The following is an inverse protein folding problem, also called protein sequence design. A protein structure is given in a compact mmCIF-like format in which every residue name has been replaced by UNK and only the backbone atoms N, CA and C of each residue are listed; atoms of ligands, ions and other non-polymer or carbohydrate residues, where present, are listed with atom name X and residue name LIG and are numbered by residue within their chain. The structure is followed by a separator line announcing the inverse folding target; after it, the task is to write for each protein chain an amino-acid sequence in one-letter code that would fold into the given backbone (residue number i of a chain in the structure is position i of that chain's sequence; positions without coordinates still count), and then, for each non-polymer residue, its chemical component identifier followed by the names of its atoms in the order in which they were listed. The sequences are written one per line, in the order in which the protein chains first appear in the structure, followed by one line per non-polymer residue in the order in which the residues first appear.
data_IF_428731417128
#
_entry.id   IF_428731417128
#
_cell.length_a   1.000
_cell.length_b   1.000
_cell.length_c   1.000
_cell.angle_alpha   90.00
_cell.angle_beta   90.00
_cell.angle_gamma   90.00
#
_symmetry.space_group_name_H-M   'P 1'
#
loop_
_entity.id
_entity.type
_entity.pdbx_description
1 polymer ?
#
# COMPACT_ATOMS: atom_id res chain seq x y z
N UNK A 1 12.98 -24.51 -35.66
CA UNK A 1 11.37 -23.53 -36.24
C UNK A 1 10.54 -23.96 -34.72
N UNK A 2 10.36 -25.21 -34.18
CA UNK A 2 9.72 -25.74 -33.11
C UNK A 2 9.74 -24.92 -31.64
N UNK A 3 11.52 -24.06 -31.81
CA UNK A 3 11.16 -23.30 -30.46
C UNK A 3 11.03 -21.75 -30.72
N UNK A 4 10.48 -21.78 -32.03
CA UNK A 4 9.97 -20.46 -32.35
C UNK A 4 8.37 -19.71 -32.28
N UNK A 5 7.62 -20.82 -32.46
CA UNK A 5 6.10 -20.80 -32.00
C UNK A 5 6.09 -21.21 -30.58
N UNK A 6 6.80 -20.99 -29.64
CA UNK A 6 6.70 -20.86 -28.48
C UNK A 6 6.76 -19.56 -27.80
N UNK A 7 7.20 -18.40 -28.10
CA UNK A 7 7.36 -17.52 -27.72
C UNK A 7 6.40 -16.75 -28.79
N UNK A 8 5.76 -16.85 -29.61
CA UNK A 8 4.55 -16.38 -30.08
C UNK A 8 3.19 -16.61 -29.22
N UNK A 9 3.28 -17.82 -28.22
CA UNK A 9 2.32 -18.46 -27.56
C UNK A 9 2.32 -17.29 -26.19
N UNK A 10 3.22 -16.92 -25.62
CA UNK A 10 2.93 -16.23 -24.42
C UNK A 10 2.49 -14.67 -24.62
N UNK A 11 2.54 -13.81 -25.86
CA UNK A 11 1.89 -13.06 -26.42
C UNK A 11 0.55 -12.44 -26.62
N UNK A 12 0.39 -14.20 -26.89
CA UNK A 12 -1.04 -14.59 -27.84
C UNK A 12 -1.89 -14.51 -26.09
N UNK A 13 -1.15 -15.64 -25.12
CA UNK A 13 -1.98 -15.75 -23.90
C UNK A 13 -1.91 -14.29 -23.08
N UNK A 14 -1.33 -13.49 -23.08
CA UNK A 14 -1.83 -11.82 -22.90
C UNK A 14 -2.56 -11.41 -23.18
N UNK A 15 -2.86 -11.67 -24.74
CA UNK A 15 -4.49 -11.38 -25.09
C UNK A 15 -5.45 -11.99 -23.96
N UNK A 16 -5.87 -13.35 -24.12
CA UNK A 16 -7.00 -13.83 -23.59
C UNK A 16 -7.23 -13.85 -22.09
N UNK A 17 -6.07 -13.36 -21.57
CA UNK A 17 -6.87 -13.39 -19.27
C UNK A 17 -7.47 -11.93 -19.42
N UNK A 18 -7.48 -11.02 -20.91
CA UNK A 18 -8.10 -9.72 -20.11
C UNK A 18 -9.90 -10.54 -20.02
N UNK A 19 -10.12 -11.41 -20.04
CA UNK A 19 -11.64 -11.64 -20.63
C UNK A 19 -12.58 -12.40 -19.41
N UNK A 20 -11.68 -13.12 -18.63
CA UNK A 20 -12.67 -13.73 -17.09
C UNK A 20 -13.05 -12.62 -16.05
N UNK A 21 -14.04 -12.14 -16.37
CA UNK A 21 -14.73 -11.32 -15.31
C UNK A 21 -15.42 -12.17 -13.90
N UNK A 22 -14.51 -11.42 -12.76
CA UNK A 22 -14.88 -11.81 -11.78
C UNK A 22 -14.62 -10.32 -10.77
N UNK A 23 -15.58 -9.68 -10.04
CA UNK A 23 -15.45 -8.33 -9.67
C UNK A 23 -14.80 -8.63 -8.89
N UNK A 24 -13.81 -7.17 -8.08
CA UNK A 24 -13.88 -6.98 -7.01
C UNK A 24 -13.67 -5.28 -6.74
N UNK A 25 -13.79 -4.69 -5.37
CA UNK A 25 -12.96 -3.48 -5.23
C UNK A 25 -13.63 -1.92 -5.43
N UNK A 26 -13.65 -1.95 -6.83
CA UNK A 26 -14.05 -0.52 -6.55
C UNK A 26 -15.56 0.11 -6.65
N UNK A 27 -16.28 0.91 -6.06
CA UNK A 27 -17.58 0.65 -6.61
C UNK A 27 -17.68 1.42 -7.97
N UNK A 28 -18.60 0.85 -8.75
CA UNK A 28 -19.14 0.99 -10.18
C UNK A 28 -20.49 1.66 -9.76
N UNK A 29 -19.62 3.21 -10.05
CA UNK A 29 -19.96 3.84 -10.83
C UNK A 29 -19.80 4.43 -12.17
N UNK A 30 -20.52 5.32 -13.06
CA UNK A 30 -20.85 5.25 -14.48
C UNK A 30 -19.64 5.60 -15.05
N UNK A 31 -18.94 6.55 -13.78
CA UNK A 31 -17.38 6.99 -13.92
C UNK A 31 -16.42 6.12 -13.96
N UNK A 32 -16.44 5.10 -13.43
CA UNK A 32 -15.52 4.24 -12.97
C UNK A 32 -15.40 3.00 -14.74
N UNK A 33 -16.53 2.84 -15.10
CA UNK A 33 -16.34 2.50 -16.48
C UNK A 33 -15.61 2.91 -17.45
N UNK A 34 -16.07 4.20 -17.72
CA UNK A 34 -15.64 4.44 -19.28
C UNK A 34 -13.72 5.28 -18.78
N UNK A 35 -13.67 5.06 -17.76
CA UNK A 35 -12.08 5.33 -17.12
C UNK A 35 -11.10 4.47 -17.22
N UNK A 36 -11.90 3.14 -17.13
CA UNK A 36 -11.13 1.60 -17.23
C UNK A 36 -11.09 0.93 -18.60
N UNK A 37 -12.35 1.30 -19.97
CA UNK A 37 -12.04 1.75 -21.11
C UNK A 37 -11.31 2.13 -22.04
N UNK A 38 -11.18 3.15 -21.32
CA UNK A 38 -10.16 4.47 -21.85
C UNK A 38 -8.72 3.86 -21.64
N UNK A 39 -8.32 3.51 -20.29
CA UNK A 39 -6.83 2.71 -19.94
C UNK A 39 -7.05 1.48 -20.77
N UNK A 40 -7.86 0.57 -20.65
CA UNK A 40 -7.81 -0.89 -21.79
C UNK A 40 -7.61 -0.46 -22.97
N UNK A 41 -7.99 1.06 -23.48
CA UNK A 41 -7.57 1.28 -25.27
C UNK A 41 -6.34 1.58 -25.37
N UNK A 42 -5.91 2.33 -24.41
CA UNK A 42 -4.32 2.56 -24.33
C UNK A 42 -3.26 1.35 -24.34
N UNK A 43 -3.96 0.38 -23.46
CA UNK A 43 -2.72 -0.76 -23.54
C UNK A 43 -3.23 -1.48 -24.40
N UNK A 44 -4.59 -1.65 -24.88
CA UNK A 44 -4.35 -2.46 -26.48
C UNK A 44 -3.59 -1.24 -27.43
N UNK A 45 -4.03 -0.61 -27.61
CA UNK A 45 -3.05 0.73 -28.35
C UNK A 45 -1.50 0.15 -28.59
N UNK A 46 -0.76 0.24 -26.84
CA UNK A 46 0.16 0.00 -27.08
C UNK A 46 1.35 -1.26 -27.31
N UNK A 47 -0.02 -2.49 -27.09
CA UNK A 47 0.64 -3.50 -27.27
C UNK A 47 0.43 -4.11 -28.88
N UNK A 48 -0.19 -3.44 -29.53
CA UNK A 48 -0.38 -3.41 -31.03
C UNK A 48 0.81 -2.79 -31.96
N UNK A 49 1.24 -1.21 -31.24
CA UNK A 49 2.32 -0.61 -31.39
C UNK A 49 3.78 -1.41 -31.29
N UNK A 50 3.92 -2.29 -29.99
CA UNK A 50 4.73 -3.27 -30.07
C UNK A 50 4.98 -4.79 -30.52
N UNK A 51 3.61 -4.86 -31.01
CA UNK A 51 3.63 -6.00 -32.07
C UNK A 51 3.89 -5.15 -33.99
N UNK A 52 3.37 -4.60 -34.17
CA UNK A 52 4.07 -4.13 -35.33
C UNK A 52 5.85 -3.41 -36.06
N UNK A 53 6.24 -2.95 -34.46
CA UNK A 53 7.47 -2.71 -34.24
C UNK A 53 8.35 -4.50 -34.12
N UNK A 54 7.58 -5.26 -33.80
CA UNK A 54 8.03 -6.53 -33.65
C UNK A 54 8.05 -7.05 -35.18
N UNK A 55 7.34 -7.23 -35.68
CA UNK A 55 6.81 -7.07 -37.03
C UNK A 55 7.78 -7.40 -38.43
N UNK A 56 8.50 -5.86 -38.07
CA UNK A 56 9.05 -4.92 -38.92
C UNK A 56 10.50 -5.45 -38.45
N UNK A 57 11.38 -5.81 -37.39
CA UNK A 57 12.04 -6.07 -36.15
C UNK A 57 12.15 -7.14 -35.12
N UNK A 58 12.48 -8.31 -35.58
CA UNK A 58 12.25 -9.38 -34.50
C UNK A 58 13.04 -9.05 -33.35
N UNK A 59 14.16 -8.27 -33.84
CA UNK A 59 15.23 -8.27 -33.23
C UNK A 59 14.49 -6.70 -31.52
N UNK A 60 13.61 -5.79 -31.98
CA UNK A 60 12.98 -5.42 -30.73
C UNK A 60 11.95 -6.19 -29.80
N UNK A 61 11.49 -6.99 -29.98
CA UNK A 61 10.82 -8.17 -29.12
C UNK A 61 11.90 -9.33 -28.29
N UNK A 62 12.72 -8.95 -28.49
CA UNK A 62 13.84 -9.81 -28.15
C UNK A 62 14.55 -8.81 -27.08
N UNK A 63 14.51 -7.20 -27.28
CA UNK A 63 14.44 -6.55 -26.04
C UNK A 63 14.48 -6.82 -24.78
N UNK A 64 15.30 -7.41 -23.70
CA UNK A 64 14.98 -7.21 -22.11
C UNK A 64 15.20 -6.25 -21.46
N UNK A 65 15.02 -5.00 -22.18
CA UNK A 65 15.01 -3.66 -21.69
C UNK A 65 14.02 -3.25 -21.89
N UNK A 66 12.93 -3.30 -20.89
CA UNK A 66 11.48 -2.60 -21.28
C UNK A 66 10.79 -0.84 -21.28
N UNK A 67 12.13 -0.25 -21.11
CA UNK A 67 11.91 0.89 -21.44
C UNK A 67 11.90 0.83 -23.19
N UNK A 68 12.77 0.01 -23.59
CA UNK A 68 12.72 0.14 -25.68
C UNK A 68 10.58 -0.25 -26.05
N UNK A 69 10.15 -0.89 -25.25
CA UNK A 69 8.54 -0.60 -25.55
C UNK A 69 7.90 0.50 -25.55
N UNK A 70 8.17 1.21 -24.84
CA UNK A 70 7.72 2.68 -24.65
C UNK A 70 8.35 3.62 -24.88
N UNK A 71 9.44 3.67 -25.91
CA UNK A 71 9.64 4.57 -26.18
C UNK A 71 8.87 5.01 -27.82
N UNK A 72 8.88 6.08 -27.85
CA UNK A 72 7.86 5.96 -29.24
C UNK A 72 6.58 5.20 -29.25
N UNK A 73 5.69 5.17 -27.97
CA UNK A 73 4.76 4.53 -27.89
C UNK A 73 3.32 5.50 -27.77
N UNK A 74 2.57 5.74 -29.11
CA UNK A 74 1.69 6.96 -28.83
C UNK A 74 0.10 6.80 -27.24
N UNK A 75 0.38 4.47 -27.69
CA UNK A 75 -0.85 4.13 -26.57
C UNK A 75 0.04 4.24 -25.09
N UNK A 76 1.21 4.17 -24.54
CA UNK A 76 1.88 4.66 -23.45
C UNK A 76 1.23 5.82 -23.12
N UNK A 77 1.57 6.69 -23.86
CA UNK A 77 1.99 8.47 -24.18
C UNK A 77 0.22 8.60 -23.69
N UNK A 78 -0.81 8.39 -23.97
CA UNK A 78 -1.59 8.46 -24.18
C UNK A 78 -2.14 8.10 -22.55
N UNK A 79 -1.74 6.59 -21.80
CA UNK A 79 -1.83 6.45 -20.84
C UNK A 79 -1.56 7.28 -19.78
N UNK A 80 0.10 7.80 -19.76
CA UNK A 80 0.59 8.51 -18.65
C UNK A 80 -0.91 10.12 -18.06
N UNK A 81 -0.87 10.65 -19.84
CA UNK A 81 -1.44 11.80 -19.61
C UNK A 81 -2.90 11.75 -19.28
N UNK A 82 -3.49 10.09 -18.88
CA UNK A 82 -4.68 9.96 -18.00
C UNK A 82 -4.46 10.48 -16.88
N UNK A 83 -3.25 10.58 -16.02
CA UNK A 83 -2.66 11.02 -14.93
C UNK A 83 -3.35 10.14 -13.98
N UNK A 84 -2.90 11.03 -12.61
CA UNK A 84 -3.41 10.65 -11.20
C UNK A 84 -4.55 9.54 -11.23
N UNK A 85 -5.76 9.58 -11.90
CA UNK A 85 -6.65 8.86 -12.07
C UNK A 85 -6.72 7.77 -12.71
N UNK A 86 -5.27 7.40 -13.40
CA UNK A 86 -5.31 6.13 -14.00
C UNK A 86 -4.77 4.96 -12.78
N UNK A 87 -4.12 5.28 -11.75
CA UNK A 87 -3.02 4.45 -11.16
C UNK A 87 -3.60 3.63 -10.33
N UNK A 88 -4.85 3.92 -10.05
CA UNK A 88 -5.53 2.57 -8.89
C UNK A 88 -6.25 1.75 -10.03
N UNK A 89 -6.19 1.82 -11.32
CA UNK A 89 -6.71 1.07 -12.39
C UNK A 89 -5.16 0.13 -12.89
N UNK A 90 -4.62 0.94 -12.67
CA UNK A 90 -3.34 0.25 -13.18
C UNK A 90 -2.69 -0.49 -11.80
N UNK A 91 -2.36 -0.32 -10.65
CA UNK A 91 -2.38 -1.28 -9.87
C UNK A 91 -3.23 -2.21 -9.98
N UNK A 92 -4.55 -1.66 -9.88
CA UNK A 92 -5.23 -3.05 -9.87
C UNK A 92 -5.51 -4.31 -10.77
N UNK A 93 -4.86 -3.56 -12.24
CA UNK A 93 -4.45 -4.81 -13.38
C UNK A 93 -2.93 -5.26 -13.17
N UNK A 94 -2.42 -5.14 -12.26
CA UNK A 94 -0.77 -5.24 -11.97
C UNK A 94 -1.02 -7.02 -10.99
N UNK A 95 -2.20 -6.33 -10.14
CA UNK A 95 -2.07 -7.48 -9.01
C UNK A 95 -3.34 -8.66 -9.45
N UNK A 96 -4.23 -7.92 -10.33
CA UNK A 96 -5.00 -9.30 -10.90
C UNK A 96 -5.82 -9.66 -12.03
N UNK A 97 -4.44 -9.40 -13.14
CA UNK A 97 -4.64 -9.63 -14.99
C UNK A 97 -3.45 -10.36 -15.23
N UNK A 98 -2.35 -8.90 -15.13
CA UNK A 98 -0.81 -9.36 -16.11
C UNK A 98 -0.35 -8.69 -14.95
N UNK A 99 1.05 -9.12 -14.30
CA UNK A 99 1.73 -8.51 -14.01
C UNK A 99 2.91 -7.96 -15.06
N UNK A 100 2.65 -6.83 -15.27
CA UNK A 100 3.68 -6.20 -16.42
C UNK A 100 4.24 -5.35 -16.08
N UNK A 101 5.63 -5.28 -15.88
CA UNK A 101 6.65 -3.87 -16.07
C UNK A 101 6.23 -2.38 -16.63
N UNK A 102 5.47 -2.91 -18.22
CA UNK A 102 5.37 -1.82 -18.67
C UNK A 102 4.29 -0.61 -17.99
N UNK A 103 3.19 -1.58 -16.68
CA UNK A 103 2.63 -0.83 -16.04
C UNK A 103 2.68 -0.10 -14.49
N UNK A 104 4.23 -1.20 -14.46
CA UNK A 104 4.55 -0.71 -13.32
C UNK A 104 4.99 0.82 -13.68
N UNK A 105 6.11 0.66 -14.63
CA UNK A 105 6.52 2.31 -15.04
C UNK A 105 5.81 2.98 -15.77
N UNK A 106 4.87 2.92 -15.90
CA UNK A 106 3.72 3.97 -16.19
C UNK A 106 2.96 4.56 -14.72
N UNK A 107 2.87 3.70 -13.33
CA UNK A 107 2.48 3.95 -12.32
C UNK A 107 3.82 4.87 -11.45
N UNK A 108 5.01 4.48 -11.68
CA UNK A 108 6.26 5.40 -11.40
C UNK A 108 6.09 7.11 -12.25
N UNK A 109 5.71 6.72 -13.59
CA UNK A 109 6.11 8.23 -14.05
C UNK A 109 4.70 9.01 -13.68
N UNK A 110 3.28 8.27 -13.99
CA UNK A 110 2.78 8.95 -13.68
C UNK A 110 2.00 9.57 -12.27
N UNK A 111 3.11 8.99 -11.28
CA UNK A 111 3.21 9.15 -9.71
C UNK A 111 3.90 10.15 -9.65
N UNK A 112 5.44 10.79 -10.11
CA UNK A 112 6.62 11.12 -10.21
C UNK A 112 7.65 10.47 -9.27
N UNK A 113 7.28 9.29 -8.63
CA UNK A 113 8.34 8.39 -8.08
C UNK A 113 9.26 7.24 -8.65
N UNK A 114 10.16 7.18 -7.85
CA UNK A 114 11.21 5.87 -8.86
C UNK A 114 11.52 5.24 -7.62
N UNK A 115 10.86 4.29 -7.23
CA UNK A 115 11.04 3.16 -6.30
C UNK A 115 12.40 2.15 -6.57
N UNK A 116 12.60 1.97 -7.72
CA UNK A 116 13.55 1.59 -8.25
C UNK A 116 15.37 1.97 -7.82
N UNK A 117 14.79 2.97 -7.63
CA UNK A 117 17.00 3.89 -7.61
C UNK A 117 16.55 4.27 -5.94
N UNK A 118 15.61 4.88 -5.80
CA UNK A 118 15.39 6.28 -4.78
C UNK A 118 14.68 5.25 -3.23
N UNK A 119 14.06 3.76 -3.69
CA UNK A 119 13.76 3.24 -2.41
C UNK A 119 14.25 1.48 -2.32
N UNK A 120 13.20 0.73 -2.09
CA UNK A 120 13.51 -0.40 -2.00
C UNK A 120 14.13 -1.34 -3.26
N UNK A 121 13.92 -0.52 -4.47
CA UNK A 121 14.03 -1.41 -5.41
C UNK A 121 13.12 -2.46 -5.97
N UNK A 122 12.97 -3.15 -7.05
CA UNK A 122 11.95 -3.54 -7.54
C UNK A 122 12.21 -4.31 -8.98
N UNK A 123 12.60 -6.09 -8.99
CA UNK A 123 13.00 -6.52 -10.16
C UNK A 123 11.68 -7.27 -11.03
N UNK A 124 10.67 -7.24 -10.62
CA UNK A 124 9.87 -8.05 -10.84
C UNK A 124 7.95 -7.36 -11.19
N UNK A 125 7.04 -7.02 -11.86
CA UNK A 125 6.14 -6.32 -11.77
C UNK A 125 5.36 -7.12 -10.81
N UNK A 126 5.31 -7.98 -9.98
CA UNK A 126 4.70 -8.95 -8.77
C UNK A 126 5.28 -7.92 -7.49
N UNK A 127 6.57 -8.13 -7.35
CA UNK A 127 7.86 -7.46 -6.65
C UNK A 127 7.37 -5.38 -6.13
N UNK A 128 6.95 -5.18 -7.33
CA UNK A 128 6.68 -3.69 -7.66
C UNK A 128 5.92 -3.69 -6.53
N UNK A 129 4.32 -4.34 -7.18
CA UNK A 129 3.40 -3.78 -6.00
C UNK A 129 3.23 -3.93 -4.69
N UNK A 130 4.22 -5.10 -4.09
CA UNK A 130 4.75 -4.81 -2.45
C UNK A 130 5.61 -3.66 -2.28
N UNK A 131 6.39 -3.29 -3.00
CA UNK A 131 6.86 -2.25 -2.52
C UNK A 131 6.36 -1.26 -3.12
N UNK A 132 5.44 -0.87 -3.63
CA UNK A 132 4.99 0.17 -4.01
C UNK A 132 3.80 0.46 -2.80
N UNK A 133 2.94 -0.46 -2.62
CA UNK A 133 1.81 -0.56 -1.71
C UNK A 133 2.91 -0.20 0.23
N UNK A 134 4.08 -0.84 0.23
CA UNK A 134 5.03 -0.71 1.41
C UNK A 134 5.26 1.04 1.36
N UNK A 135 5.73 1.77 0.07
CA UNK A 135 6.02 2.88 -0.41
C UNK A 135 4.89 3.73 0.20
N UNK A 136 3.72 3.85 -0.40
CA UNK A 136 2.42 4.22 0.26
C UNK A 136 2.08 4.29 1.38
N UNK A 137 2.34 3.61 2.20
CA UNK A 137 2.18 3.68 3.67
C UNK A 137 3.30 4.60 4.49
N UNK A 138 4.48 3.95 3.82
CA UNK A 138 5.77 4.80 4.49
C UNK A 138 5.40 6.78 4.15
N UNK A 139 4.66 7.20 3.16
CA UNK A 139 4.91 8.38 2.37
C UNK A 139 4.53 9.62 3.75
N UNK A 140 3.46 9.23 4.86
CA UNK A 140 2.72 10.23 5.41
C UNK A 140 3.95 10.26 6.63
N UNK A 141 4.62 9.43 6.96
CA UNK A 141 5.82 9.65 8.34
C UNK A 141 6.86 10.15 7.52
N UNK A 142 7.59 9.53 6.24
CA UNK A 142 8.44 10.49 5.47
C UNK A 142 8.33 11.78 5.45
N UNK A 143 7.41 11.93 4.57
CA UNK A 143 6.64 13.50 5.00
C UNK A 143 7.47 14.27 6.49
N UNK A 144 6.51 13.89 7.59
CA UNK A 144 7.03 14.12 8.77
C UNK A 144 8.76 14.21 8.84
N UNK A 145 9.37 13.68 8.47
CA UNK A 145 10.70 13.02 8.90
C UNK A 145 11.64 14.04 8.20
N UNK A 146 11.15 14.41 7.31
CA UNK A 146 11.95 15.59 5.92
C UNK A 146 11.65 16.93 6.76
N UNK A 147 10.58 17.10 6.80
CA UNK A 147 9.84 18.66 7.42
C UNK A 147 10.73 18.99 8.93
N UNK A 148 10.69 17.99 9.60
CA UNK A 148 11.07 18.24 11.18
C UNK A 148 12.84 18.03 10.94
N UNK A 149 13.81 17.22 9.94
CA UNK A 149 15.11 16.99 9.78
C UNK A 149 15.73 18.57 9.83
N UNK A 150 16.81 18.52 10.39
CA UNK A 150 18.00 19.60 10.74
C UNK A 150 18.76 20.19 9.27
N UNK A 151 17.93 19.09 8.38
CA UNK A 151 18.51 19.87 6.77
C UNK A 151 17.85 21.14 6.64
N UNK A 152 18.90 22.09 5.50
CA UNK A 152 18.07 23.02 4.89
C UNK A 152 16.92 22.99 4.30
N UNK A 153 16.40 24.11 4.00
CA UNK A 153 14.86 23.96 3.27
C UNK A 153 14.92 23.28 1.68
N UNK A 154 16.08 23.58 1.09
CA UNK A 154 16.72 23.27 -0.22
C UNK A 154 16.91 21.73 -0.14
N UNK A 155 17.05 20.99 0.53
CA UNK A 155 17.56 19.56 0.70
C UNK A 155 16.13 19.10 0.90
N UNK A 156 15.45 19.54 1.88
CA UNK A 156 13.84 19.31 2.17
C UNK A 156 12.82 19.20 1.55
N UNK A 157 12.91 20.62 0.72
CA UNK A 157 12.69 20.47 -0.69
C UNK A 157 12.48 19.82 -1.97
N UNK A 158 14.11 19.27 -2.12
CA UNK A 158 14.50 18.15 -3.12
C UNK A 158 14.11 16.83 -2.84
N UNK A 159 13.80 16.20 -0.95
CA UNK A 159 13.42 14.64 -0.94
C UNK A 159 11.79 14.60 -0.47
N UNK A 160 11.70 16.04 -0.65
CA UNK A 160 10.09 16.07 -0.67
C UNK A 160 9.35 15.62 -2.65
N UNK A 161 10.04 16.36 -2.91
CA UNK A 161 9.91 16.44 -4.71
C UNK A 161 10.29 14.25 -5.01
N UNK A 162 10.77 13.72 -4.32
CA UNK A 162 11.33 12.34 -4.62
C UNK A 162 9.88 11.58 -4.07
N UNK A 163 9.34 12.11 -3.40
CA UNK A 163 8.03 11.20 -2.31
C UNK A 163 6.69 11.71 -3.85
N UNK A 164 6.93 12.13 -5.05
CA UNK A 164 5.79 12.08 -5.92
C UNK A 164 4.46 12.90 -5.37
N UNK A 165 3.57 12.69 -6.15
CA UNK A 165 2.11 13.02 -6.02
C UNK A 165 1.45 12.77 -4.81
N UNK A 166 1.87 11.38 -4.43
CA UNK A 166 1.08 10.98 -2.88
C UNK A 166 1.89 11.56 -1.68
N UNK A 167 2.77 12.75 -1.73
CA UNK A 167 3.02 13.93 -0.73
C UNK A 167 2.29 15.09 -1.08
N UNK A 168 1.59 15.02 -1.79
CA UNK A 168 0.93 16.80 -1.85
C UNK A 168 -0.06 16.70 -0.93
N UNK A 169 -1.07 15.46 -0.41
CA UNK A 169 -2.21 15.89 0.87
C UNK A 169 -1.49 16.56 1.88
N UNK A 170 -0.06 15.53 2.23
CA UNK A 170 0.60 15.71 3.63
C UNK A 170 1.28 17.52 3.79
N UNK A 171 1.88 17.08 2.59
CA UNK A 171 2.48 19.20 2.28
C UNK A 171 1.56 19.92 2.41
N UNK A 172 0.39 19.56 1.97
CA UNK A 172 -0.47 20.87 1.86
C UNK A 172 -0.79 21.41 3.07
N UNK A 173 -0.94 19.84 4.21
CA UNK A 173 -0.95 20.61 5.92
C UNK A 173 -0.11 21.40 5.74
N UNK A 174 1.28 21.51 6.08
CA UNK A 174 1.61 22.72 6.50
C UNK A 174 1.40 23.73 5.80
N UNK A 175 1.04 23.62 4.40
CA UNK A 175 1.60 25.08 3.63
C UNK A 175 -0.15 25.72 4.49
N UNK A 176 -1.18 25.18 4.80
CA UNK A 176 -1.93 25.91 5.88
C UNK A 176 -1.59 26.41 6.83
N UNK A 177 -0.59 25.77 7.46
CA UNK A 177 -0.27 26.24 8.93
C UNK A 177 0.70 26.91 8.81
N UNK A 178 1.42 28.04 7.57
CA UNK A 178 1.92 28.88 7.26
C UNK A 178 3.47 28.28 7.02
N UNK A 179 3.95 27.18 6.57
CA UNK A 179 4.93 27.12 6.96
C UNK A 179 5.37 26.86 4.83
N UNK A 180 5.72 28.01 4.46
CA UNK A 180 5.41 28.56 3.04
C UNK A 180 7.15 28.14 2.27
N UNK A 181 8.04 27.39 2.95
CA UNK A 181 8.94 26.93 3.14
C UNK A 181 9.04 25.55 2.08
N UNK A 182 8.12 24.94 2.59
CA UNK A 182 7.57 23.55 1.31
C UNK A 182 6.64 24.00 0.23
N UNK A 183 6.47 25.07 -0.19
CA UNK A 183 5.87 25.56 -1.27
C UNK A 183 6.79 24.98 -2.88
N UNK A 184 7.66 25.16 -2.95
CA UNK A 184 8.25 24.97 -4.30
C UNK A 184 8.41 23.54 -4.36
N UNK A 185 8.48 22.66 -3.61
CA UNK A 185 8.25 20.84 -3.44
C UNK A 185 6.61 20.76 -3.89
N UNK A 186 6.04 21.89 -3.27
CA UNK A 186 4.23 21.42 -3.55
C UNK A 186 4.16 21.93 -4.95
N UNK A 187 4.70 22.91 -5.33
CA UNK A 187 4.36 23.33 -6.36
C UNK A 187 5.13 22.28 -7.96
N UNK A 188 6.09 21.77 -7.63
CA UNK A 188 6.95 21.28 -8.01
C UNK A 188 5.74 19.73 -8.81
N UNK A 189 5.74 19.70 -7.67
CA UNK A 189 4.05 17.93 -7.78
C UNK A 189 3.03 18.30 -8.29
N UNK A 190 2.60 20.13 -8.70
CA UNK A 190 1.12 19.66 -8.64
C UNK A 190 1.54 20.28 -10.78
N UNK A 191 2.63 21.06 -10.99
CA UNK A 191 2.69 21.36 -12.37
C UNK A 191 3.76 19.50 -12.91
N UNK A 192 3.21 19.35 -13.80
CA UNK A 192 3.95 18.40 -14.50
C UNK A 192 5.24 19.11 -15.28
N UNK A 193 5.74 20.12 -14.60
CA UNK A 193 6.94 20.36 -15.20
C UNK A 193 8.23 20.84 -14.26
N UNK A 194 9.20 20.73 -14.63
CA UNK A 194 10.81 21.27 -14.04
C UNK A 194 10.39 23.22 -13.36
N UNK A 195 9.59 23.32 -12.70
CA UNK A 195 9.86 24.35 -12.25
C UNK A 195 10.74 25.20 -11.53
N UNK A 196 11.48 25.82 -11.74
CA UNK A 196 12.75 26.69 -11.73
C UNK A 196 12.77 26.66 -10.04
N UNK A 197 13.64 26.24 -9.34
CA UNK A 197 13.71 26.76 -8.13
C UNK A 197 13.78 27.99 -7.51
N UNK A 198 12.62 28.65 -7.09
CA UNK A 198 11.95 29.72 -6.57
C UNK A 198 12.78 29.63 -4.92
N UNK A 199 13.84 30.20 -4.41
CA UNK A 199 14.38 29.49 -3.06
C UNK A 199 13.70 31.40 -2.71
N UNK A 200 12.77 31.19 -2.57
CA UNK A 200 11.98 32.53 -1.47
C UNK A 200 10.79 32.27 -1.37
N UNK A 201 10.68 32.35 0.82
CA UNK A 201 9.36 32.32 1.37
C UNK A 201 8.79 33.19 0.21
N UNK A 202 7.57 32.69 0.16
CA UNK A 202 6.67 32.55 -0.59
C UNK A 202 5.39 33.08 0.07
N UNK A 203 4.66 34.32 -0.09
CA UNK A 203 3.96 34.97 0.76
C UNK A 203 2.72 33.95 1.04
N UNK A 204 1.89 34.11 2.26
CA UNK A 204 0.84 32.94 2.45
C UNK A 204 -0.24 33.31 1.82
N UNK A 205 -0.65 35.01 1.05
CA UNK A 205 -1.66 34.86 -0.25
C UNK A 205 -0.98 34.37 -1.39
N UNK A 206 -0.09 34.13 -1.32
CA UNK A 206 0.14 33.27 -3.06
C UNK A 206 -0.13 32.43 -2.63
N UNK A 207 0.28 31.49 -1.69
CA UNK A 207 -0.12 30.02 -1.50
C UNK A 207 -1.31 29.65 -0.75
N UNK A 208 -1.88 30.64 -0.90
CA UNK A 208 -3.33 30.35 -0.30
C UNK A 208 -4.31 30.23 -2.11
N UNK A 209 -4.01 31.25 -2.76
CA UNK A 209 -4.33 31.34 -4.24
C UNK A 209 -4.41 30.00 -4.75
N UNK A 210 -2.94 29.79 -4.81
CA UNK A 210 -2.69 28.72 -5.34
C UNK A 210 -3.16 27.39 -5.14
N UNK A 211 -3.16 27.14 -3.91
CA UNK A 211 -4.18 26.12 -3.04
C UNK A 211 -5.22 26.27 -3.67
N UNK A 212 -6.18 27.51 -3.36
CA UNK A 212 -7.61 27.23 -4.21
C UNK A 212 -7.93 27.26 -5.52
N UNK A 213 -6.96 27.55 -6.52
CA UNK A 213 -6.90 27.67 -7.83
C UNK A 213 -6.94 26.09 -8.53
N UNK A 214 -6.21 24.84 -7.71
CA UNK A 214 -5.38 23.53 -7.76
C UNK A 214 -6.21 22.22 -7.27
N UNK A 215 -7.25 23.16 -6.13
CA UNK A 215 -8.34 22.29 -5.40
C UNK A 215 -8.71 20.85 -6.10
N UNK A 216 -9.56 21.14 -6.63
CA UNK A 216 -9.79 20.16 -7.73
C UNK A 216 -8.62 18.77 -7.82
N UNK A 217 -7.43 19.38 -8.62
CA UNK A 217 -6.32 18.39 -9.00
C UNK A 217 -6.44 17.73 -7.20
N UNK A 218 -6.05 18.77 -6.32
CA UNK A 218 -5.25 18.31 -5.28
C UNK A 218 -6.34 17.00 -4.50
N UNK A 219 -7.43 17.48 -4.57
CA UNK A 219 -8.98 16.72 -4.48
C UNK A 219 -9.20 15.35 -4.74
N UNK A 220 -8.66 15.44 -5.76
CA UNK A 220 -8.06 14.77 -6.98
C UNK A 220 -7.55 13.54 -6.17
N UNK A 221 -6.16 13.83 -6.00
CA UNK A 221 -5.18 13.47 -5.93
C UNK A 221 -5.17 12.98 -4.05
N UNK A 222 -5.78 13.57 -3.01
CA UNK A 222 -5.70 12.77 -1.87
C UNK A 222 -7.10 11.86 -2.30
N UNK A 223 -7.94 11.71 -3.40
CA UNK A 223 -9.14 10.73 -3.36
C UNK A 223 -8.09 9.64 -4.17
N UNK A 224 -7.23 9.48 -4.62
CA UNK A 224 -6.36 8.65 -5.47
C UNK A 224 -5.71 7.83 -4.48
N UNK A 225 -4.81 8.67 -3.43
CA UNK A 225 -4.43 8.47 -2.29
C UNK A 225 -4.59 7.50 -1.51
N UNK A 226 -6.12 8.19 -0.86
CA UNK A 226 -6.24 7.31 0.11
C UNK A 226 -7.42 5.72 -0.75
N UNK A 227 -7.72 6.23 -1.76
CA UNK A 227 -8.20 4.89 -2.51
C UNK A 227 -7.07 3.90 -2.48
N UNK A 228 -5.47 4.21 -3.00
CA UNK A 228 -4.64 3.54 -2.94
C UNK A 228 -4.09 3.44 -1.74
N UNK A 229 -4.18 3.97 -0.64
CA UNK A 229 -3.79 3.37 1.00
C UNK A 229 -4.30 2.44 1.23
N UNK A 230 -6.01 2.74 0.86
CA UNK A 230 -6.93 1.40 1.59
C UNK A 230 -6.57 0.28 0.69
N UNK A 231 -6.36 0.23 -0.03
CA UNK A 231 -5.86 -1.30 -1.09
C UNK A 231 -4.75 -1.70 -0.63
N UNK A 232 -3.35 -0.78 -0.29
CA UNK A 232 -2.34 -1.82 0.85
C UNK A 232 -2.41 -1.77 1.87
N UNK A 233 -3.83 -1.40 2.50
CA UNK A 233 -4.13 -1.41 3.85
C UNK A 233 -4.97 -2.53 4.41
N UNK A 234 -4.93 -3.83 2.87
CA UNK A 234 -5.80 -4.68 2.71
C UNK A 234 -4.73 -5.70 2.26
N UNK A 235 -4.00 -6.81 3.22
CA UNK A 235 -2.64 -7.98 2.89
C UNK A 235 -3.73 -8.73 1.94
N UNK A 236 -3.37 -9.75 1.03
CA UNK A 236 -3.54 -10.71 0.68
C UNK A 236 -3.60 -11.72 1.19
N UNK A 237 -4.52 -12.71 1.14
CA UNK A 237 -4.97 -14.15 1.28
C UNK A 237 -3.70 -14.51 2.27
N UNK A 238 -2.16 -15.10 1.15
CA UNK A 238 -1.21 -15.84 1.36
C UNK A 238 -0.84 -14.53 2.48
N UNK A 239 -0.71 -13.54 3.18
CA UNK A 239 0.21 -13.05 3.83
C UNK A 239 -0.59 -13.71 5.78
N UNK A 240 -1.73 -13.65 5.43
CA UNK A 240 -2.39 -14.18 6.71
C UNK A 240 -2.27 -16.23 6.40
N UNK A 241 -2.14 -16.79 5.40
CA UNK A 241 -2.00 -17.91 5.50
C UNK A 241 -0.28 -17.98 5.44
N UNK A 242 0.46 -17.33 5.87
CA UNK A 242 1.73 -17.18 5.96
C UNK A 242 1.87 -17.30 7.57
N UNK A 243 1.43 -16.89 8.51
CA UNK A 243 1.35 -16.65 9.93
C UNK A 243 0.13 -17.55 10.33
N UNK A 244 -1.10 -17.58 10.01
CA UNK A 244 -2.07 -18.31 10.54
C UNK A 244 -2.49 -19.63 9.84
N UNK A 245 -2.87 -20.39 10.65
CA UNK A 245 -3.56 -21.72 9.37
C UNK A 245 -4.82 -21.67 9.69
N UNK A 246 -5.70 -21.00 10.47
CA UNK A 246 -6.81 -20.64 10.52
C UNK A 246 -7.31 -19.48 10.48
N UNK A 247 -7.73 -19.04 9.26
CA UNK A 247 -8.70 -17.03 9.41
C UNK A 247 -9.69 -17.12 8.68
N UNK A 248 -10.60 -16.61 8.35
CA UNK A 248 -11.70 -16.01 7.85
C UNK A 248 -12.32 -14.51 7.85
N UNK A 249 -11.99 -13.92 6.93
CA UNK A 249 -12.06 -12.68 6.86
C UNK A 249 -13.65 -12.29 7.70
N UNK A 250 -13.83 -11.19 8.56
CA UNK A 250 -15.02 -11.60 9.44
C UNK A 250 -15.80 -9.97 8.97
N UNK A 251 -14.84 -8.74 8.76
CA UNK A 251 -15.36 -7.11 8.91
C UNK A 251 -14.44 -6.21 8.06
N UNK A 252 -14.32 -5.41 7.88
CA UNK A 252 -13.19 -4.17 7.81
C UNK A 252 -13.15 -3.76 9.34
N UNK A 253 -11.69 -3.02 9.33
CA UNK A 253 -11.29 -2.40 10.67
C UNK A 253 -11.24 -1.07 10.12
N UNK A 254 -10.83 0.13 10.98
CA UNK A 254 -10.13 1.49 10.59
C UNK A 254 -9.03 1.65 10.78
N UNK A 255 -8.42 1.98 10.93
CA UNK A 255 -6.56 2.98 11.22
C UNK A 255 -6.99 2.91 12.91
N UNK A 256 -7.85 3.09 13.39
CA UNK A 256 -8.23 4.27 14.50
C UNK A 256 -7.68 3.51 15.34
N UNK A 257 -7.58 1.69 15.36
CA UNK A 257 -7.14 1.19 16.17
C UNK A 257 -6.97 -0.15 16.30
N UNK A 258 -5.65 -0.70 17.44
CA UNK A 258 -5.02 -1.72 16.83
C UNK A 258 -5.46 -2.94 17.74
N UNK A 259 -4.90 -4.17 17.69
CA UNK A 259 -5.78 -5.67 18.16
C UNK A 259 -5.74 -5.61 19.67
N UNK A 260 -4.91 -4.84 20.91
CA UNK A 260 -5.87 -4.65 21.60
C UNK A 260 -7.18 -3.65 22.27
N UNK A 261 -6.88 -2.42 20.97
CA UNK A 261 -7.76 -1.58 21.10
C UNK A 261 -9.48 -2.71 20.85
N UNK A 262 -9.12 -3.42 19.38
CA UNK A 262 -10.18 -4.36 19.18
C UNK A 262 -10.34 -5.51 20.82
N UNK A 263 -9.50 -6.11 21.03
CA UNK A 263 -9.89 -6.62 21.80
C UNK A 263 -10.78 -6.29 23.08
N UNK A 264 -10.07 -5.07 23.60
CA UNK A 264 -11.03 -4.37 24.70
C UNK A 264 -12.11 -3.76 24.10
N UNK A 265 -12.74 -3.91 22.84
CA UNK A 265 -13.96 -3.64 22.33
C UNK A 265 -14.31 -1.65 22.59
N UNK A 266 -12.88 -0.98 22.23
CA UNK A 266 -12.78 0.55 22.31
C UNK A 266 -11.78 1.03 20.81
N UNK A 267 -12.56 2.09 20.58
CA UNK A 267 -12.20 3.04 19.25
C UNK A 267 -10.72 3.42 20.02
N UNK A 268 -9.65 3.65 19.22
CA UNK A 268 -8.08 3.98 19.43
C UNK A 268 -7.23 3.10 19.70
N UNK A 269 -5.92 3.79 19.55
CA UNK A 269 -4.59 2.91 18.90
C UNK A 269 -4.29 2.44 20.71
N UNK A 270 -4.29 1.37 21.36
CA UNK A 270 -4.35 1.20 22.69
C UNK A 270 -3.05 0.56 22.63
N UNK A 271 -1.77 1.07 23.09
CA UNK A 271 -0.57 0.09 23.42
C UNK A 271 0.48 1.01 24.29
N UNK A 272 0.00 0.51 25.67
CA UNK A 272 -0.05 1.11 26.93
C UNK A 272 1.94 1.57 27.61
N UNK A 273 2.71 0.64 26.57
CA UNK A 273 4.12 0.22 26.87
C UNK A 273 4.86 0.93 26.13
N UNK A 274 5.92 1.28 25.80
CA UNK A 274 6.90 1.97 25.41
C UNK A 274 6.59 1.91 23.50
N UNK A 275 6.61 2.77 22.62
CA UNK A 275 6.40 2.85 21.46
C UNK A 275 7.20 2.15 20.86
N UNK A 276 7.14 0.88 20.15
CA UNK A 276 7.92 -0.20 19.25
C UNK A 276 8.50 -1.08 20.58
N UNK A 277 8.11 -1.46 21.71
CA UNK A 277 8.13 -1.86 22.47
C UNK A 277 7.58 -3.17 22.52
N UNK A 278 7.65 -4.49 22.81
CA UNK A 278 7.02 -5.36 23.25
C UNK A 278 6.84 -6.02 24.58
N UNK A 279 5.58 -5.75 25.14
CA UNK A 279 5.11 -6.20 26.59
C UNK A 279 5.52 -7.52 27.19
N UNK A 280 6.00 -7.24 28.04
CA UNK A 280 6.03 -8.85 28.91
C UNK A 280 4.66 -9.30 29.32
N UNK A 281 4.50 -10.78 29.60
CA UNK A 281 3.60 -11.15 30.33
C UNK A 281 2.79 -10.51 31.67
N UNK A 282 3.70 -10.00 32.43
CA UNK A 282 3.55 -9.53 33.68
C UNK A 282 2.81 -7.98 33.81
N UNK A 283 3.75 -7.10 32.36
CA UNK A 283 3.24 -5.98 32.16
C UNK A 283 1.87 -6.22 31.75
N UNK A 284 1.70 -6.91 30.39
CA UNK A 284 0.18 -7.42 30.65
C UNK A 284 -0.66 -7.75 31.65
N UNK A 285 -0.41 -8.91 32.26
CA UNK A 285 -1.55 -9.00 33.50
C UNK A 285 -1.53 -7.96 34.22
N UNK A 286 -0.66 -6.77 34.40
CA UNK A 286 -1.15 -5.94 35.37
C UNK A 286 -1.48 -4.58 34.68
N UNK A 287 -2.06 -4.41 33.15
CA UNK A 287 -2.36 -3.62 32.49
C UNK A 287 -3.52 -3.67 32.58
N UNK A 288 -4.12 -5.39 32.31
CA UNK A 288 -5.86 -5.71 32.23
C UNK A 288 -6.17 -5.93 33.18
N UNK A 289 -5.78 -6.39 34.29
CA UNK A 289 -6.20 -6.31 35.85
C UNK A 289 -6.39 -5.14 36.45
N UNK A 290 -5.76 -3.80 36.09
CA UNK A 290 -6.23 -2.61 36.51
C UNK A 290 -7.86 -2.11 35.57
N UNK A 291 -8.27 -3.00 34.12
CA UNK A 291 -9.49 -2.50 33.75
C UNK A 291 -10.85 -3.62 34.30
N UNK A 292 -10.43 -4.50 34.97
CA UNK A 292 -10.84 -5.31 35.81
C UNK A 292 -10.86 -6.89 35.00
N UNK A 293 -9.50 -7.40 33.88
CA UNK A 293 -9.72 -8.28 33.79
C UNK A 293 -8.61 -9.29 34.26
N UNK A 294 -8.50 -10.25 34.78
CA UNK A 294 -8.14 -11.04 35.89
C UNK A 294 -7.25 -12.75 34.58
N UNK A 295 -6.01 -13.00 35.20
CA UNK A 295 -5.90 -13.97 34.25
C UNK A 295 -5.96 -15.29 35.32
N UNK A 296 -6.50 -16.11 34.17
CA UNK A 296 -7.05 -17.83 34.82
C UNK A 296 -6.55 -18.49 33.78
N UNK A 297 -7.35 -20.07 34.16
CA UNK A 297 -7.52 -21.14 33.29
C UNK A 297 -8.92 -21.50 33.16
N UNK A 298 -9.88 -20.30 33.20
CA UNK A 298 -11.25 -20.82 33.18
C UNK A 298 -11.59 -21.07 31.96
N UNK A 299 -12.99 -21.65 31.64
CA UNK A 299 -13.70 -21.75 30.29
C UNK A 299 -13.90 -20.39 29.53
N UNK A 300 -13.72 -20.46 28.22
CA UNK A 300 -14.46 -19.12 27.97
C UNK A 300 -13.97 -17.68 28.34
N UNK A 301 -12.52 -17.40 28.04
CA UNK A 301 -11.86 -15.92 27.79
C UNK A 301 -12.54 -15.22 27.64
N UNK A 302 -12.52 -13.78 27.56
CA UNK A 302 -13.26 -12.82 27.12
C UNK A 302 -12.28 -12.13 26.28
N UNK A 303 -10.13 -12.23 26.58
CA UNK A 303 -9.16 -11.82 25.99
C UNK A 303 -8.41 -13.18 25.83
N UNK A 304 -7.73 -13.36 24.73
CA UNK A 304 -6.92 -14.40 24.42
C UNK A 304 -5.58 -12.95 23.85
N UNK A 305 -4.49 -13.47 24.77
CA UNK A 305 -2.75 -12.39 24.12
C UNK A 305 -2.18 -13.59 24.13
N UNK A 306 -1.69 -13.28 22.52
CA UNK A 306 -0.64 -14.47 22.13
C UNK A 306 1.15 -13.86 22.21
N UNK A 307 1.99 -14.65 22.26
CA UNK A 307 3.46 -14.56 22.01
C UNK A 307 4.40 -15.40 22.68
N UNK A 308 5.42 -14.44 23.50
CA UNK A 308 6.25 -15.53 24.59
C UNK A 308 6.30 -15.10 25.62
N UNK A 309 6.75 -15.89 26.35
CA UNK A 309 7.20 -14.88 28.18
C UNK A 309 7.54 -13.76 28.05
N UNK A 310 8.21 -13.61 27.28
CA UNK A 310 8.97 -11.95 27.41
C UNK A 310 8.65 -11.36 26.74
N UNK A 311 7.46 -11.25 25.66
CA UNK A 311 7.13 -10.64 24.53
C UNK A 311 5.71 -11.14 23.41
N UNK A 312 4.82 -9.93 24.21
CA UNK A 312 3.42 -10.58 23.75
C UNK A 312 3.34 -9.59 22.27
N UNK A 313 2.93 -10.30 21.37
CA UNK A 313 2.66 -9.58 20.21
C UNK A 313 1.86 -9.36 19.24
N UNK A 314 0.45 -9.98 20.10
CA UNK A 314 -1.09 -10.18 19.84
C UNK A 314 -2.54 -10.32 20.74
N UNK A 315 -3.19 -9.30 20.48
CA UNK A 315 -4.28 -9.67 21.15
C UNK A 315 -5.67 -9.52 19.95
N UNK A 316 -6.20 -10.94 21.02
CA UNK A 316 -8.04 -11.01 20.33
C UNK A 316 -9.05 -11.34 21.20
N UNK A 317 -10.18 -10.96 20.65
CA UNK A 317 -11.54 -11.63 21.81
C UNK A 317 -11.89 -12.91 21.12
N UNK A 318 -12.23 -13.14 22.45
CA UNK A 318 -12.68 -14.60 22.45
C UNK A 318 -14.46 -14.74 22.29
N UNK A 319 -14.94 -15.43 20.73
CA UNK A 319 -16.23 -15.23 20.58
C UNK A 319 -16.71 -16.69 20.53
N UNK A 320 -16.23 -17.45 21.03
CA UNK A 320 -17.19 -19.06 21.28
C UNK A 320 -16.51 -20.12 21.72
N UNK A 321 -16.80 -21.50 21.56
CA UNK A 321 -15.43 -22.72 22.55
C UNK A 321 -14.55 -22.67 21.74
N UNK A 322 -14.17 -22.25 20.67
CA UNK A 322 -12.59 -22.14 20.43
C UNK A 322 -12.10 -21.09 19.78
N UNK A 323 -13.27 -20.44 19.07
CA UNK A 323 -12.84 -19.40 17.82
C UNK A 323 -12.53 -17.81 18.56
N UNK A 324 -11.64 -17.22 17.84
CA UNK A 324 -11.07 -15.88 18.21
C UNK A 324 -11.37 -15.10 16.96
N UNK A 325 -11.50 -13.61 17.48
CA UNK A 325 -11.39 -12.47 16.33
C UNK A 325 -10.65 -11.55 16.97
N UNK A 326 -9.94 -10.77 15.74
CA UNK A 326 -9.00 -10.21 15.89
C UNK A 326 -8.67 -9.19 14.98
N UNK A 327 -7.79 -7.97 15.29
CA UNK A 327 -7.20 -7.33 13.80
C UNK A 327 -5.97 -7.49 13.68
N UNK A 328 -5.85 -8.07 12.22
CA UNK A 328 -4.44 -8.74 11.59
C UNK A 328 -4.59 -7.91 10.27
N UNK A 329 -3.31 -6.82 10.66
CA UNK A 329 -3.06 -6.10 9.82
C UNK A 329 -3.74 -4.73 10.15
N UNK A 330 -3.83 -3.42 9.02
CA UNK A 330 -4.22 -2.03 9.16
C UNK A 330 -5.45 -2.02 9.14
N UNK A 331 -6.29 -2.42 8.37
CA UNK A 331 -8.12 -2.19 8.36
C UNK A 331 -8.73 -3.99 7.97
N UNK A 332 -8.60 -5.17 8.43
CA UNK A 332 -9.00 -5.92 8.55
C UNK A 332 -9.28 -6.55 9.88
N UNK A 333 -10.18 -7.55 10.36
CA UNK A 333 -10.73 -7.93 11.25
C UNK A 333 -11.09 -9.99 10.76
N UNK A 334 -10.39 -10.19 11.58
CA UNK A 334 -10.26 -12.07 10.94
C UNK A 334 -11.15 -12.72 12.46
N UNK A 335 -12.12 -13.50 11.84
CA UNK A 335 -12.08 -15.19 12.88
C UNK A 335 -11.29 -15.90 12.42
N UNK A 336 -10.77 -16.54 14.03
CA UNK A 336 -9.81 -17.84 13.57
C UNK A 336 -10.86 -19.09 14.60
N UNK A 337 -10.49 -20.30 14.23
CA UNK A 337 -11.26 -21.44 14.40
C UNK A 337 -10.29 -21.71 15.82
N UNK A 338 -8.96 -21.10 16.23
CA UNK A 338 -8.27 -21.62 17.35
C UNK A 338 -8.18 -20.76 18.26
N UNK A 339 -8.37 -20.44 19.79
CA UNK A 339 -7.21 -19.33 20.48
C UNK A 339 -5.58 -19.42 20.16
N UNK A 340 -5.07 -20.11 19.03
CA UNK A 340 -3.99 -20.23 18.81
C UNK A 340 -3.73 -20.50 17.52
N UNK A 341 -3.85 -19.26 16.19
CA UNK A 341 -4.37 -19.50 15.33
C UNK A 341 -2.87 -19.59 14.20
N UNK A 342 -1.58 -19.37 15.04
CA UNK A 342 -0.46 -19.62 14.53
C UNK A 342 -0.09 -20.63 14.16
N UNK A 343 0.98 -20.84 12.64
CA UNK A 343 1.48 -22.10 12.09
C UNK A 343 2.78 -22.43 13.67
N UNK A 344 2.94 -23.65 13.87
CA UNK A 344 3.64 -23.93 14.65
C UNK A 344 5.40 -24.44 14.29
N UNK A 345 5.26 -24.35 12.93
CA UNK A 345 6.34 -24.78 11.88
C UNK A 345 6.13 -23.30 10.73
N UNK A 346 7.23 -22.75 9.97
CA UNK A 346 6.37 -22.49 8.76
C UNK A 346 7.36 -23.03 8.22
N UNK A 347 6.97 -23.95 7.10
CA UNK A 347 8.09 -24.08 6.04
C UNK A 347 8.78 -23.83 5.16
N UNK A 348 8.52 -22.01 4.97
CA UNK A 348 8.98 -21.12 3.88
C UNK A 348 10.40 -20.16 4.61
N UNK A 349 10.51 -20.51 6.03
CA UNK A 349 10.81 -19.53 6.93
C UNK A 349 11.68 -20.16 7.81
N UNK A 350 13.30 -19.71 7.65
CA UNK A 350 14.15 -19.98 9.47
C UNK A 350 14.04 -19.67 10.45
N UNK A 351 12.43 -18.74 10.72
CA UNK A 351 12.14 -18.03 11.77
C UNK A 351 11.13 -19.12 12.37
N UNK A 352 12.21 -19.81 13.55
CA UNK A 352 11.72 -20.48 14.59
C UNK A 352 10.24 -19.49 15.67
N UNK A 353 9.74 -20.64 15.75
CA UNK A 353 8.12 -20.00 16.50
C UNK A 353 8.43 -19.10 17.66
N UNK A 354 9.25 -18.75 17.97
CA UNK A 354 9.77 -17.99 19.25
C UNK A 354 9.15 -16.57 19.73
N UNK A 355 8.63 -15.82 18.89
CA UNK A 355 8.06 -15.00 18.61
C UNK A 355 6.21 -14.42 18.86
N UNK A 356 5.73 -15.82 18.23
CA UNK A 356 3.94 -16.06 18.05
C UNK A 356 3.36 -16.84 18.78
N UNK A 357 4.09 -17.68 19.28
CA UNK A 357 3.15 -18.90 19.34
C UNK A 357 3.66 -20.12 20.77
N UNK A 358 3.88 -19.81 21.97
CA UNK A 358 4.51 -20.27 23.29
C UNK A 358 3.67 -20.08 24.09
N UNK A 359 2.98 -18.90 24.47
CA UNK A 359 2.71 -18.59 25.27
C UNK A 359 1.36 -17.60 25.40
N UNK A 360 -0.43 -18.34 25.60
CA UNK A 360 -1.20 -17.89 25.89
C UNK A 360 -1.33 -17.40 27.35
N UNK A 361 -2.08 -16.23 27.26
CA UNK A 361 -2.43 -15.03 28.48
C UNK A 361 -4.00 -15.27 28.07
N UNK A 362 -4.90 -15.84 29.40
CA UNK A 362 -6.32 -15.60 28.83
C UNK A 362 -7.19 -14.96 29.86
N UNK A 363 -7.66 -14.24 29.58
CA UNK A 363 -8.12 -13.12 30.35
C UNK A 363 -10.12 -13.19 30.78
N UNK A 364 -10.21 -13.00 31.76
CA UNK A 364 -12.11 -12.91 32.49
C UNK A 364 -12.14 -11.36 32.94
N UNK A 365 -13.04 -10.91 33.06
CA UNK A 365 -14.01 -10.08 33.40
C UNK A 365 -14.68 -10.37 34.44
#
# INVERSE_FOLDING_TARGET
MKKILTAFFTLIFALTICFSGQATVMPKTEDNSDLEDKINNCIIEMYHIIQEKGEQDIRYLMSSNPYHYIEDNAGYEKLVKIGPKALPVLQYLIENKSPEYILAIAIEEISGVNLKEDYKGWDSAETFVSTFKSYLEEVPNKVNEIVYSNENDAEKNKKLKKLGIFAIPYIKEYLKDGETQYFSAFESLLQEDDVVEVNKKTDQAVVNSILKENDNKINEIEKVSNAMATASLVMDPSYYSKYSWTWHYYAPADSTYNCLGYALGRSGWIWPWKPNSLPTHAQVISYLRERGYDPSDGISPQIVACGNSSEITHFAKYIGTSETRAKWGRLEVFTHYSTDPYYEYNPNDSVKKDNYGYAQIFFWK
#
